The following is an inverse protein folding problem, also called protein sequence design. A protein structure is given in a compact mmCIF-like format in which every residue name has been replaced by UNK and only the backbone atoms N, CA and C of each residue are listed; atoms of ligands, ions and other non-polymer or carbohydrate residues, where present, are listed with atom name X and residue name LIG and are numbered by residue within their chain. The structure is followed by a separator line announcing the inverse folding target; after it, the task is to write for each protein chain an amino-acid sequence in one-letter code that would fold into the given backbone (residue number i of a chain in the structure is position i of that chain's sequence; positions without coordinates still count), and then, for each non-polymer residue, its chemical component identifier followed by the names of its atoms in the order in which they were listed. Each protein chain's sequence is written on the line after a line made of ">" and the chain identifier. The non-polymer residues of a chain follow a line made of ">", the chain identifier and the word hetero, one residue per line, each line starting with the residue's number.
data_IF_248184527736
#
_entry.id   IF_248184527736
#
_cell.length_a   1.000
_cell.length_b   1.000
_cell.length_c   1.000
_cell.angle_alpha   90.00
_cell.angle_beta   90.00
_cell.angle_gamma   90.00
#
_symmetry.space_group_name_H-M   'P 1'
#
loop_
_entity.id
_entity.type
_entity.pdbx_description
1 polymer ?
#
# COMPACT_ATOMS: atom_id res chain seq x y z
N UNK A 1 -2.85 -2.72 11.98
CA UNK A 1 -1.05 -1.91 11.83
C UNK A 1 -1.39 -0.75 11.31
N UNK A 2 -0.71 0.49 11.34
CA UNK A 2 -0.96 1.58 10.97
C UNK A 2 -0.70 1.47 9.49
N UNK A 3 -1.68 2.30 8.45
CA UNK A 3 -1.45 2.55 7.29
C UNK A 3 -0.04 3.38 7.08
N UNK A 4 0.03 2.76 6.11
CA UNK A 4 1.67 3.23 5.31
C UNK A 4 1.28 3.50 4.02
N UNK A 5 2.51 4.57 3.70
CA UNK A 5 2.02 5.19 2.56
C UNK A 5 2.86 5.33 1.52
N UNK A 6 3.00 5.29 0.25
CA UNK A 6 4.29 4.77 -0.11
C UNK A 6 4.21 5.78 -1.71
N UNK A 7 5.31 7.09 -2.06
CA UNK A 7 5.10 7.14 -3.41
C UNK A 7 6.40 7.19 -4.38
N UNK A 8 5.70 7.37 -5.20
CA UNK A 8 6.11 7.18 -6.73
C UNK A 8 6.45 8.33 -7.39
N UNK A 9 7.61 9.22 -7.60
CA UNK A 9 7.37 10.26 -8.31
C UNK A 9 8.24 10.62 -8.84
N UNK A 10 8.44 10.31 -10.69
CA UNK A 10 9.37 10.51 -11.42
C UNK A 10 8.59 10.82 -13.00
N UNK A 11 9.83 11.77 -13.62
CA UNK A 11 9.49 12.48 -14.72
C UNK A 11 7.88 13.10 -14.12
N UNK A 12 6.92 12.57 -15.16
CA UNK A 12 5.37 13.16 -15.52
C UNK A 12 4.44 12.12 -14.38
N UNK A 13 5.21 11.12 -13.88
CA UNK A 13 4.40 9.86 -13.10
C UNK A 13 4.45 10.49 -11.58
N UNK A 14 3.60 10.68 -11.01
CA UNK A 14 3.54 10.84 -9.97
C UNK A 14 1.76 10.20 -8.76
N UNK A 15 2.47 8.92 -8.16
CA UNK A 15 1.47 8.06 -7.61
C UNK A 15 1.58 7.68 -6.34
N UNK A 16 0.63 7.40 -5.64
CA UNK A 16 0.88 6.94 -4.21
C UNK A 16 0.09 5.69 -3.87
N UNK A 17 0.36 4.93 -3.14
CA UNK A 17 -0.01 3.75 -3.25
C UNK A 17 -0.09 3.43 -1.26
N UNK A 18 -1.32 3.43 -0.66
CA UNK A 18 -1.18 3.22 0.72
C UNK A 18 -1.66 1.46 1.06
N UNK A 19 -1.31 1.17 2.37
CA UNK A 19 -1.81 -0.25 2.96
C UNK A 19 -1.91 -0.05 3.94
N UNK A 20 -3.26 -0.93 4.63
CA UNK A 20 -3.14 -1.19 5.87
C UNK A 20 -3.52 -2.58 6.38
N UNK A 21 -3.39 -3.06 7.36
CA UNK A 21 -3.31 -4.27 7.54
C UNK A 21 -4.06 -5.02 8.77
N UNK A 22 -5.21 -4.95 8.66
CA UNK A 22 -6.48 -5.08 9.60
C UNK A 22 -7.39 -5.98 10.10
N UNK A 23 -6.19 -7.46 10.60
CA UNK A 23 -6.88 -8.23 11.16
C UNK A 23 -6.43 -9.02 10.21
N UNK A 24 -7.36 -9.65 9.28
CA UNK A 24 -7.73 -10.56 8.32
C UNK A 24 -7.62 -10.00 6.86
N UNK A 25 -8.12 -8.35 7.08
CA UNK A 25 -8.33 -7.89 5.96
C UNK A 25 -6.71 -6.81 5.10
N UNK A 26 -6.78 -6.88 4.36
CA UNK A 26 -5.28 -6.26 3.91
C UNK A 26 -6.59 -4.82 2.74
N UNK A 27 -6.42 -3.39 2.83
CA UNK A 27 -6.46 -1.98 2.33
C UNK A 27 -5.87 -1.58 1.31
N UNK A 28 -6.52 -1.51 0.29
CA UNK A 28 -4.90 -0.37 -0.55
C UNK A 28 -5.45 0.44 -0.90
N UNK A 29 -5.24 1.43 -0.76
CA UNK A 29 -5.43 2.74 -1.66
C UNK A 29 -4.65 3.61 -2.61
N UNK A 30 -4.61 3.79 -3.72
CA UNK A 30 -3.71 3.79 -4.85
C UNK A 30 -4.55 4.67 -6.11
N UNK A 31 -3.51 5.51 -6.34
CA UNK A 31 -4.19 6.54 -7.47
C UNK A 31 -2.49 7.74 -7.86
N UNK A 32 -3.01 9.03 -8.33
CA UNK A 32 -2.40 10.01 -8.86
C UNK A 32 -2.19 10.87 -6.97
N UNK A 33 -1.13 11.19 -7.21
CA UNK A 33 -1.10 12.02 -5.63
C UNK A 33 -2.09 13.55 -5.88
N UNK A 34 -2.68 13.65 -4.91
CA UNK A 34 -3.92 14.65 -5.01
C UNK A 34 -5.06 14.41 -5.58
N UNK A 35 -5.51 13.18 -5.69
CA UNK A 35 -6.45 12.83 -6.12
C UNK A 35 -7.21 11.56 -4.97
N UNK A 36 -8.29 11.06 -4.82
CA UNK A 36 -9.04 10.38 -3.76
C UNK A 36 -8.30 9.06 -4.23
N UNK A 37 -8.31 8.54 -5.04
CA UNK A 37 -7.37 7.29 -5.43
C UNK A 37 -9.22 6.37 -5.53
N UNK A 38 -8.19 4.97 -5.81
CA UNK A 38 -9.22 3.85 -5.57
C UNK A 38 -9.16 3.27 -4.31
N UNK A 39 -10.20 2.46 -3.73
CA UNK A 39 -9.77 1.31 -2.43
C UNK A 39 -10.15 0.11 -3.20
N UNK A 40 -9.22 -0.76 -2.89
CA UNK A 40 -9.47 -2.27 -2.59
C UNK A 40 -9.31 -2.99 -1.41
N UNK A 41 -10.05 -3.47 -1.25
CA UNK A 41 -10.20 -4.22 0.21
C UNK A 41 -9.72 -6.48 0.22
N UNK A 42 -9.10 -6.77 0.72
CA UNK A 42 -8.91 -8.44 0.32
C UNK A 42 -9.28 -9.10 2.02
N UNK A 43 -9.78 -9.83 1.50
CA UNK A 43 -9.80 -10.87 3.16
C UNK A 43 -9.49 -12.16 2.56
N UNK A 44 -8.84 -12.45 4.14
CA UNK A 44 -7.85 -13.95 4.13
C UNK A 44 -8.62 -14.12 5.19
N UNK A 45 -7.69 -15.88 5.39
CA UNK A 45 -8.47 -16.68 6.08
C UNK A 45 -7.74 -16.52 7.73
N UNK A 46 -6.74 -15.81 7.95
CA UNK A 46 -5.78 -15.70 8.97
C UNK A 46 -5.07 -14.80 9.11
N UNK A 47 -4.73 -13.54 10.26
CA UNK A 47 -4.01 -12.98 10.42
C UNK A 47 -2.81 -12.97 9.87
N UNK A 48 -2.07 -13.98 9.86
CA UNK A 48 -0.84 -14.58 9.78
C UNK A 48 -0.72 -14.09 7.80
N UNK A 49 -2.21 -15.01 7.38
CA UNK A 49 -2.19 -14.77 5.85
C UNK A 49 -2.09 -13.32 5.17
N UNK A 50 -2.82 -12.56 5.95
CA UNK A 50 -3.02 -10.99 5.57
C UNK A 50 -1.77 -10.33 5.41
N UNK A 51 -1.11 -10.49 6.75
CA UNK A 51 0.30 -9.94 7.30
C UNK A 51 1.04 -10.22 5.73
N UNK A 52 1.08 -11.69 5.60
CA UNK A 52 2.54 -11.87 4.83
C UNK A 52 1.84 -11.53 3.29
N UNK A 53 0.84 -11.40 3.03
CA UNK A 53 0.26 -10.46 1.63
C UNK A 53 0.84 -9.15 1.45
N UNK A 54 0.32 -8.82 2.73
CA UNK A 54 0.88 -6.87 2.81
C UNK A 54 2.13 -6.51 3.04
N UNK A 55 2.75 -7.73 3.42
CA UNK A 55 4.54 -7.38 3.12
C UNK A 55 5.13 -7.70 1.73
N UNK A 56 4.48 -8.70 1.46
CA UNK A 56 4.82 -9.35 -0.46
C UNK A 56 4.39 -7.74 -1.21
N UNK A 57 3.18 -7.43 -0.76
CA UNK A 57 2.80 -6.39 -1.89
C UNK A 57 3.62 -4.72 -1.60
N UNK A 58 4.10 -4.67 -0.72
CA UNK A 58 5.20 -3.55 0.16
C UNK A 58 6.29 -3.71 -0.60
N UNK A 59 7.09 -4.73 -0.53
CA UNK A 59 8.08 -5.56 -1.16
C UNK A 59 7.85 -5.39 -2.75
N UNK A 60 7.03 -5.36 -3.26
CA UNK A 60 6.95 -5.39 -4.77
C UNK A 60 6.74 -4.08 -5.20
N UNK A 61 6.22 -2.79 -4.28
CA UNK A 61 6.24 -1.34 -4.61
C UNK A 61 7.42 -0.77 -4.48
N UNK A 62 8.50 -1.28 -3.52
CA UNK A 62 9.42 -0.79 -3.21
C UNK A 62 10.58 -1.20 -4.50
N UNK A 63 10.26 -2.34 -5.07
CA UNK A 63 11.19 -3.06 -6.23
C UNK A 63 11.13 -1.95 -7.28
N UNK A 64 9.56 -1.28 -7.17
CA UNK A 64 9.52 -0.59 -8.65
C UNK A 64 10.01 0.72 -8.42
N UNK A 65 10.32 0.82 -7.33
CA UNK A 65 10.91 2.61 -6.89
C UNK A 65 10.11 2.91 -6.46
N UNK A 66 9.10 2.84 -5.64
CA UNK A 66 8.22 3.32 -4.29
C UNK A 66 9.03 3.54 -3.33
N UNK A 67 8.67 4.90 -2.35
CA UNK A 67 9.62 5.37 -1.37
C UNK A 67 8.90 5.59 -0.64
N UNK A 68 8.40 5.06 0.37
CA UNK A 68 8.02 4.71 1.43
C UNK A 68 8.14 6.38 2.61
N UNK A 69 6.77 7.01 2.46
CA UNK A 69 6.83 8.23 3.80
C UNK A 69 7.32 8.13 5.37
N UNK A 70 7.79 8.90 5.68
CA UNK A 70 7.47 8.41 7.42
C UNK A 70 6.43 8.43 7.57
N UNK A 71 5.86 7.59 8.79
CA UNK A 71 4.76 7.69 9.39
C UNK A 71 4.24 8.74 10.36
N UNK A 72 3.57 8.99 9.94
CA UNK A 72 3.20 10.48 10.69
C UNK A 72 2.02 9.92 12.04
#
# INVERSE_FOLDING_TARGET
>A
MPTRRFEYVEGTSSKFWEITNNNREVTVRYGRIGSNGQTQTKSFTSDAAANTDALRQIDAKLAKGYRELAAV
#
